data_IF_664811232282
#
_entry.id   IF_664811232282
#
_cell.length_a   1.000
_cell.length_b   1.000
_cell.length_c   1.000
_cell.angle_alpha   90.00
_cell.angle_beta   90.00
_cell.angle_gamma   90.00
#
_symmetry.space_group_name_H-M   'P 1'
#
loop_
_entity.id
_entity.type
_entity.pdbx_description
1 polymer ?
#
# COMPACT_ATOMS: atom_id res chain seq x y z
N UNK A 1 17.47 6.52 22.36
CA UNK A 1 18.38 5.62 22.36
C UNK A 1 17.73 4.42 21.84
N UNK A 2 18.63 4.43 20.70
CA UNK A 2 18.07 3.40 19.43
C UNK A 2 19.00 2.43 19.65
N UNK A 3 19.60 1.55 20.22
CA UNK A 3 20.65 0.52 20.87
C UNK A 3 19.61 -0.85 21.69
N UNK A 4 18.56 -0.95 21.74
CA UNK A 4 17.63 -1.62 22.81
C UNK A 4 17.16 -3.10 21.62
N UNK A 5 17.34 -2.61 20.75
CA UNK A 5 16.09 -3.86 19.45
C UNK A 5 17.16 -5.05 19.07
N UNK A 6 18.46 -5.22 19.71
CA UNK A 6 19.41 -6.07 18.75
C UNK A 6 18.83 -7.48 19.20
N UNK A 7 17.84 -7.93 20.81
CA UNK A 7 17.68 -9.25 21.40
C UNK A 7 16.36 -9.57 21.27
N UNK A 8 15.80 -8.38 20.66
CA UNK A 8 14.54 -8.77 20.44
C UNK A 8 13.78 -9.81 19.26
N UNK A 9 13.25 -11.42 19.76
CA UNK A 9 12.31 -11.89 18.69
C UNK A 9 10.70 -11.74 19.10
N UNK A 10 9.94 -12.27 17.50
CA UNK A 10 8.60 -12.58 17.76
C UNK A 10 8.52 -13.73 17.27
N UNK A 11 7.76 -14.83 18.25
CA UNK A 11 7.33 -15.77 17.91
C UNK A 11 5.81 -15.52 17.33
N UNK A 12 5.14 -15.96 16.10
CA UNK A 12 3.99 -15.74 16.23
C UNK A 12 3.28 -17.38 16.08
N UNK A 13 2.26 -17.83 16.55
CA UNK A 13 1.71 -19.07 16.48
C UNK A 13 0.69 -19.07 15.48
N UNK A 14 0.51 -19.32 14.34
CA UNK A 14 -0.41 -19.63 13.07
C UNK A 14 -0.05 -20.23 12.00
N UNK A 15 -0.96 -20.75 11.49
CA UNK A 15 -0.80 -21.63 10.15
C UNK A 15 0.21 -20.38 8.85
N UNK A 16 -0.90 -19.31 8.94
CA UNK A 16 -0.91 -18.65 7.53
C UNK A 16 0.38 -17.29 7.79
N UNK A 17 0.78 -16.60 7.25
CA UNK A 17 1.59 -15.59 6.74
C UNK A 17 1.21 -14.18 7.16
N UNK A 18 -0.08 -13.59 6.68
CA UNK A 18 -0.55 -12.63 6.53
C UNK A 18 -0.66 -11.23 7.82
N UNK A 19 -0.73 -12.01 8.53
CA UNK A 19 -0.47 -10.90 10.13
C UNK A 19 0.73 -10.89 10.09
N UNK A 20 1.32 -12.29 10.16
CA UNK A 20 2.96 -11.93 10.24
C UNK A 20 3.94 -11.15 9.13
N UNK A 21 3.51 -10.95 8.40
CA UNK A 21 3.88 -10.17 7.19
C UNK A 21 3.84 -8.74 7.58
N UNK A 22 2.49 -8.41 8.06
CA UNK A 22 1.36 -7.14 8.64
C UNK A 22 3.23 -6.47 9.62
N UNK A 23 3.71 -7.38 10.58
CA UNK A 23 4.16 -6.92 11.80
C UNK A 23 5.33 -6.83 11.01
N UNK A 24 6.16 -7.80 10.19
CA UNK A 24 7.63 -8.06 9.31
C UNK A 24 7.48 -6.62 8.46
N UNK A 25 6.85 -6.09 8.09
CA UNK A 25 6.07 -4.93 7.35
C UNK A 25 7.18 -3.47 8.00
N UNK A 26 6.14 -3.80 9.15
CA UNK A 26 6.18 -2.32 10.36
C UNK A 26 8.02 -2.40 10.97
N UNK A 27 7.91 -3.88 11.26
CA UNK A 27 9.51 -3.92 12.00
C UNK A 27 10.82 -4.85 11.33
N UNK A 28 11.20 -3.93 10.33
CA UNK A 28 11.75 -4.56 9.72
C UNK A 28 13.44 -5.57 10.21
N UNK A 29 13.58 -4.81 11.43
CA UNK A 29 15.22 -5.37 12.15
C UNK A 29 14.44 -6.57 13.36
N UNK A 30 13.13 -6.81 13.54
CA UNK A 30 12.89 -7.87 14.69
C UNK A 30 13.22 -9.61 13.92
N UNK A 31 14.30 -10.01 14.36
CA UNK A 31 13.68 -11.43 13.65
C UNK A 31 12.43 -12.26 14.31
N UNK A 32 11.67 -12.85 13.06
CA UNK A 32 10.65 -13.08 13.15
C UNK A 32 9.85 -14.75 12.52
N UNK A 33 9.45 -15.33 13.77
CA UNK A 33 9.29 -16.82 13.57
C UNK A 33 7.72 -16.81 13.51
N UNK A 34 7.82 -18.08 13.29
CA UNK A 34 6.17 -18.61 12.88
C UNK A 34 6.19 -20.02 13.44
N UNK A 35 5.17 -20.27 14.17
CA UNK A 35 4.80 -21.91 14.97
C UNK A 35 3.71 -22.10 14.47
N UNK A 36 3.69 -23.18 13.46
CA UNK A 36 2.56 -23.62 12.88
C UNK A 36 2.12 -24.89 13.68
N UNK A 37 0.79 -24.36 14.73
CA UNK A 37 0.31 -25.46 15.61
C UNK A 37 -0.32 -26.81 15.33
N UNK A 38 -0.30 -27.00 13.72
CA UNK A 38 -0.82 -28.02 12.91
C UNK A 38 0.52 -29.34 12.94
N UNK A 39 1.48 -28.18 12.48
CA UNK A 39 2.97 -29.18 11.90
C UNK A 39 3.50 -29.23 13.07
N UNK A 40 3.73 -28.76 14.05
CA UNK A 40 4.29 -28.81 15.32
C UNK A 40 5.73 -28.05 15.06
N UNK A 41 5.80 -27.37 14.08
CA UNK A 41 6.77 -27.02 13.50
C UNK A 41 7.42 -25.42 13.62
N UNK A 42 8.69 -25.00 14.23
CA UNK A 42 8.87 -23.38 14.26
C UNK A 42 9.47 -22.73 13.13
N UNK A 43 9.46 -21.85 12.12
CA UNK A 43 10.25 -21.48 10.93
C UNK A 43 10.14 -19.94 11.36
N UNK A 44 11.62 -19.96 10.63
CA UNK A 44 12.17 -18.34 10.46
C UNK A 44 11.81 -17.85 9.25
N UNK A 45 11.27 -17.08 9.63
CA UNK A 45 10.44 -16.04 8.76
C UNK A 45 11.11 -14.60 8.05
N UNK A 46 11.25 -14.62 6.71
CA UNK A 46 11.33 -13.29 6.03
C UNK A 46 10.70 -12.63 5.47
N UNK A 47 11.04 -11.69 5.20
CA UNK A 47 10.13 -10.59 4.37
C UNK A 47 10.98 -9.41 3.19
N UNK A 48 10.38 -9.59 1.45
CA UNK A 48 11.44 -9.09 0.58
C UNK A 48 11.01 -7.88 0.91
N UNK A 49 11.63 -7.18 1.59
CA UNK A 49 11.33 -5.45 1.63
C UNK A 49 11.95 -4.43 0.29
N UNK A 50 12.87 -5.22 0.09
CA UNK A 50 13.73 -4.56 -0.99
C UNK A 50 12.59 -4.71 -2.21
N UNK A 51 12.18 -5.99 -2.95
CA UNK A 51 11.28 -5.84 -3.74
C UNK A 51 9.94 -5.16 -3.76
N UNK A 52 9.53 -5.65 -2.35
CA UNK A 52 8.34 -4.82 -2.27
C UNK A 52 8.69 -3.44 -2.13
N UNK A 53 9.41 -2.49 -1.84
CA UNK A 53 9.87 -1.34 -1.78
C UNK A 53 9.95 -0.50 -3.30
N UNK A 54 10.67 -1.70 -4.07
CA UNK A 54 10.57 -1.14 -5.55
C UNK A 54 9.74 -1.53 -6.45
N UNK A 55 8.70 -2.49 -6.04
CA UNK A 55 7.69 -2.82 -6.99
C UNK A 55 6.75 -0.99 -6.45
N UNK A 56 6.39 -0.98 -4.96
CA UNK A 56 5.62 0.38 -4.63
C UNK A 56 5.87 1.83 -5.29
N UNK A 57 7.55 1.52 -5.61
CA UNK A 57 8.23 2.88 -6.20
C UNK A 57 8.10 2.89 -7.72
N UNK A 58 8.06 1.87 -8.38
CA UNK A 58 7.78 1.16 -9.83
C UNK A 58 5.59 1.97 -10.18
N UNK A 59 4.76 1.66 -9.88
CA UNK A 59 3.70 1.88 -8.95
C UNK A 59 3.65 3.38 -8.83
N UNK A 60 4.42 4.00 -8.26
CA UNK A 60 4.51 5.42 -8.07
C UNK A 60 4.85 5.98 -9.14
N UNK A 61 5.95 6.08 -9.56
CA UNK A 61 6.49 6.30 -11.01
C UNK A 61 5.45 6.55 -12.31
N UNK A 62 5.03 5.36 -11.97
CA UNK A 62 4.33 4.85 -13.15
C UNK A 62 2.58 5.57 -13.42
N UNK A 63 2.48 6.03 -11.92
CA UNK A 63 1.31 7.07 -11.74
C UNK A 63 1.50 8.30 -11.99
N UNK A 64 2.48 8.98 -11.98
CA UNK A 64 2.80 10.24 -12.09
C UNK A 64 2.44 11.08 -13.55
N UNK A 65 2.35 10.16 -14.52
CA UNK A 65 2.19 10.63 -15.69
C UNK A 65 0.45 10.34 -15.97
N UNK A 66 -0.35 9.90 -15.40
CA UNK A 66 -1.62 9.39 -15.00
C UNK A 66 -2.49 10.66 -14.90
N UNK A 67 -3.37 11.25 -16.23
CA UNK A 67 -4.25 12.48 -16.10
C UNK A 67 -5.13 12.38 -15.76
N UNK A 68 -5.87 11.10 -16.06
CA UNK A 68 -7.44 10.81 -14.55
C UNK A 68 -7.33 9.65 -14.20
N UNK A 69 -7.55 10.35 -12.82
CA UNK A 69 -7.78 9.10 -11.49
C UNK A 69 -9.09 8.40 -11.09
N UNK A 70 -8.59 7.46 -10.30
CA UNK A 70 -10.03 6.43 -9.98
C UNK A 70 -9.55 6.62 -8.89
N UNK A 71 -10.57 7.23 -7.61
CA UNK A 71 -10.56 6.74 -5.93
C UNK A 71 -11.62 5.81 -5.84
N UNK A 72 -11.14 4.68 -5.37
CA UNK A 72 -12.09 3.65 -5.10
C UNK A 72 -12.00 3.81 -3.33
N UNK A 73 -13.32 4.15 -2.90
CA UNK A 73 -13.69 4.15 -1.51
C UNK A 73 -14.42 2.93 -1.32
N UNK A 74 -13.62 2.16 -0.31
CA UNK A 74 -14.04 0.56 -0.07
C UNK A 74 -15.67 0.74 0.90
N UNK A 75 -16.44 0.10 0.67
CA UNK A 75 -17.91 -0.19 1.57
C UNK A 75 -17.80 -1.33 2.50
N UNK A 76 -17.07 -2.27 1.91
CA UNK A 76 -17.33 -2.83 2.74
C UNK A 76 -16.30 -3.67 4.28
N UNK A 77 -17.37 -3.27 5.60
CA UNK A 77 -17.15 -3.58 6.98
C UNK A 77 -16.73 -1.73 7.31
N UNK A 78 -15.41 -1.27 7.71
CA UNK A 78 -14.95 -0.26 8.39
C UNK A 78 -13.51 0.09 7.43
N UNK A 79 -13.59 -0.77 6.53
CA UNK A 79 -12.17 -0.49 5.31
C UNK A 79 -12.36 0.98 5.40
N UNK A 80 -13.15 1.55 4.69
CA UNK A 80 -13.21 3.27 3.96
C UNK A 80 -13.30 3.95 5.06
N UNK A 81 -13.05 5.65 4.37
CA UNK A 81 -12.82 6.51 5.14
C UNK A 81 -13.07 7.80 4.61
N UNK A 82 -14.28 8.25 4.33
CA UNK A 82 -14.83 9.43 4.07
C UNK A 82 -14.21 11.45 4.18
N UNK A 83 -13.71 10.92 5.48
CA UNK A 83 -13.05 11.84 5.43
C UNK A 83 -11.34 11.55 4.71
N UNK A 84 -10.73 10.96 4.70
CA UNK A 84 -9.54 10.59 3.79
C UNK A 84 -9.94 10.73 2.50
N UNK A 85 -11.38 10.55 1.84
CA UNK A 85 -11.77 10.52 0.33
C UNK A 85 -11.86 12.54 0.31
N UNK A 86 -12.88 13.07 0.87
CA UNK A 86 -12.92 14.10 1.47
C UNK A 86 -11.38 15.29 0.66
N UNK A 87 -10.44 14.75 1.92
CA UNK A 87 -9.46 15.48 1.89
C UNK A 87 -8.66 15.20 0.38
N UNK A 88 -8.42 14.00 -0.17
CA UNK A 88 -7.93 13.41 -1.17
C UNK A 88 -8.61 14.10 -2.38
N UNK A 89 -9.92 14.36 -2.68
CA UNK A 89 -10.53 15.06 -3.63
C UNK A 89 -10.35 16.45 -3.49
N UNK A 90 -10.48 17.41 -2.37
CA UNK A 90 -9.90 18.57 -2.14
C UNK A 90 -8.62 18.67 -2.89
N UNK A 91 -7.21 18.10 -2.51
CA UNK A 91 -6.22 18.00 -2.72
C UNK A 91 -6.48 18.34 -4.58
N UNK A 92 -6.64 16.80 -5.20
CA UNK A 92 -6.61 16.97 -6.38
C UNK A 92 -7.20 17.73 -7.51
N UNK A 93 -8.54 18.28 -6.65
CA UNK A 93 -9.48 19.69 -7.43
C UNK A 93 -8.22 20.64 -7.54
N UNK A 94 -7.98 21.06 -6.37
CA UNK A 94 -7.16 22.27 -6.04
C UNK A 94 -5.75 21.84 -6.94
N UNK A 95 -5.50 20.97 -7.47
CA UNK A 95 -3.85 20.64 -8.54
C UNK A 95 -4.70 20.74 -10.22
N UNK A 96 -6.14 20.83 -10.15
CA UNK A 96 -6.91 20.57 -11.54
C UNK A 96 -6.82 19.20 -11.97
N UNK A 97 -6.62 18.21 -11.57
CA UNK A 97 -6.51 16.58 -11.48
C UNK A 97 -8.32 15.85 -11.56
N UNK A 98 -8.33 15.52 -13.03
CA UNK A 98 -9.09 14.86 -12.85
C UNK A 98 -9.64 13.51 -11.99
N UNK A 99 -10.91 13.42 -11.30
CA UNK A 99 -10.98 12.22 -10.66
C UNK A 99 -12.12 11.56 -10.34
N UNK A 100 -12.37 10.79 -10.95
CA UNK A 100 -13.66 9.88 -10.18
C UNK A 100 -13.79 9.12 -9.06
N UNK A 101 -14.88 8.66 -8.25
CA UNK A 101 -15.15 8.18 -7.44
C UNK A 101 -15.99 7.23 -7.32
N UNK A 102 -15.18 5.90 -7.10
CA UNK A 102 -16.07 4.92 -7.37
C UNK A 102 -16.25 3.90 -5.98
N UNK A 103 -17.43 3.80 -5.82
CA UNK A 103 -17.87 3.16 -4.48
C UNK A 103 -17.69 1.45 -4.30
N UNK A 104 -16.69 0.26 -3.77
CA UNK A 104 -16.39 -0.67 -4.36
C UNK A 104 -16.79 -2.06 -2.82
N UNK A 105 -17.39 -2.47 -2.80
CA UNK A 105 -17.57 -3.39 -1.70
C UNK A 105 -15.79 -4.17 -1.35
N UNK A 106 -15.88 -4.51 -2.58
CA UNK A 106 -14.72 -5.89 -2.80
C UNK A 106 -13.83 -5.08 -4.03
N UNK A 107 -12.74 -4.94 -3.90
CA UNK A 107 -11.59 -4.21 -4.95
C UNK A 107 -11.20 -5.87 -5.17
N UNK A 108 -10.92 -5.50 -7.05
CA UNK A 108 -10.44 -7.01 -7.89
C UNK A 108 -10.27 -6.18 -8.92
N UNK A 109 -9.05 -7.10 -9.41
CA UNK A 109 -8.57 -7.10 -10.76
C UNK A 109 -9.83 -7.14 -12.12
N UNK A 110 -10.67 -7.90 -11.78
CA UNK A 110 -11.58 -7.82 -12.86
C UNK A 110 -12.53 -6.19 -12.94
N UNK A 111 -13.11 -5.94 -11.41
CA UNK A 111 -14.15 -4.83 -11.71
C UNK A 111 -13.72 -3.81 -11.63
N UNK A 112 -12.09 -3.81 -11.68
CA UNK A 112 -10.99 -2.12 -11.78
C UNK A 112 -11.64 -2.28 -13.71
N UNK A 113 -10.90 -3.18 -14.00
CA UNK A 113 -10.77 -3.78 -15.57
C UNK A 113 -11.32 -3.37 -16.45
N UNK A 114 -13.10 -2.88 -16.02
CA UNK A 114 -13.61 -1.91 -16.50
C UNK A 114 -13.73 -0.92 -16.84
N UNK A 115 -12.87 0.03 -16.16
CA UNK A 115 -13.17 1.23 -16.15
C UNK A 115 -11.52 1.70 -16.88
N UNK A 116 -10.62 0.88 -17.36
CA UNK A 116 -9.20 1.04 -17.63
C UNK A 116 -9.10 2.08 -18.83
N UNK A 117 -10.59 1.95 -19.20
CA UNK A 117 -10.34 3.14 -21.06
C UNK A 117 -10.31 4.57 -20.43
N UNK A 118 -10.67 4.73 -19.04
CA UNK A 118 -11.05 6.23 -18.32
C UNK A 118 -9.75 6.79 -17.26
N UNK A 119 -9.52 5.33 -16.78
CA UNK A 119 -8.69 5.57 -15.68
C UNK A 119 -6.90 5.06 -16.16
N UNK A 120 -6.22 6.26 -15.93
CA UNK A 120 -5.01 5.93 -16.08
C UNK A 120 -3.82 5.68 -14.61
N UNK A 121 -5.00 5.95 -13.33
CA UNK A 121 -4.41 5.10 -12.15
C UNK A 121 -5.26 5.16 -10.58
N UNK A 122 -4.97 4.69 -9.89
CA UNK A 122 -5.98 3.78 -9.24
C UNK A 122 -5.33 4.52 -7.56
N UNK A 123 -6.65 5.11 -6.78
CA UNK A 123 -6.08 5.00 -5.20
C UNK A 123 -7.05 4.46 -4.29
N UNK A 124 -7.18 3.44 -3.73
CA UNK A 124 -8.03 2.89 -2.88
C UNK A 124 -7.67 3.35 -1.29
N UNK A 125 -9.07 3.67 -1.22
CA UNK A 125 -9.40 3.65 0.56
C UNK A 125 -10.47 2.92 1.37
N UNK A 126 -9.12 1.57 1.15
CA UNK A 126 -9.85 0.59 1.81
C UNK A 126 -9.21 -0.37 2.43
N UNK A 127 -8.69 -1.18 2.51
CA UNK A 127 -7.95 -1.99 3.28
C UNK A 127 -6.10 -1.97 2.94
N UNK A 128 -5.36 -1.24 3.38
CA UNK A 128 -3.87 -0.83 2.96
C UNK A 128 -3.44 -1.94 2.16
N UNK A 129 -3.36 -3.17 2.74
CA UNK A 129 -3.02 -4.77 1.78
C UNK A 129 -3.30 -4.61 0.45
N UNK A 130 -3.83 -4.25 0.23
CA UNK A 130 -4.46 -4.51 -1.01
C UNK A 130 -3.95 -4.06 -2.02
N UNK A 131 -3.21 -2.68 -2.08
CA UNK A 131 -1.96 -1.95 -2.74
C UNK A 131 -0.44 -2.90 -2.47
N UNK A 132 0.13 -3.71 -1.53
CA UNK A 132 0.64 -3.76 -1.19
C UNK A 132 1.28 -5.44 -1.83
N UNK A 133 0.42 -6.27 -1.27
CA UNK A 133 -0.13 -7.83 -2.14
C UNK A 133 -0.35 -7.90 -3.53
N UNK A 134 -1.47 -7.48 -4.24
CA UNK A 134 -1.82 -7.38 -5.09
C UNK A 134 -2.25 -6.45 -6.30
N UNK A 135 -0.90 -5.18 -5.66
CA UNK A 135 -0.80 -4.31 -6.55
C UNK A 135 -0.85 -4.50 -7.93
N UNK A 136 0.46 -5.66 -8.06
CA UNK A 136 0.94 -5.78 -9.48
C UNK A 136 0.04 -6.86 -10.12
N UNK A 137 -1.15 -7.40 -9.86
CA UNK A 137 -2.16 -8.12 -9.98
C UNK A 137 -3.18 -6.92 -11.47
N UNK A 138 -3.11 -6.14 -10.97
CA UNK A 138 -3.70 -4.82 -11.70
C UNK A 138 -3.12 -4.07 -13.15
N UNK A 139 -3.78 -3.76 -14.32
CA UNK A 139 -3.08 -3.18 -15.41
C UNK A 139 -2.43 -2.10 -15.01
N UNK A 140 -3.39 -1.00 -14.22
CA UNK A 140 -3.19 0.24 -14.28
C UNK A 140 -2.56 0.22 -12.78
N UNK A 141 -1.62 1.04 -12.27
CA UNK A 141 -0.93 1.51 -10.90
C UNK A 141 -2.34 1.67 -10.17
N UNK A 142 -1.95 0.52 -9.09
CA UNK A 142 -3.18 1.12 -7.94
C UNK A 142 -1.79 1.10 -6.78
N UNK A 143 -2.39 2.30 -6.00
CA UNK A 143 -1.63 3.23 -4.93
C UNK A 143 -2.57 3.00 -3.45
N UNK A 144 -1.76 3.16 -2.56
CA UNK A 144 -2.29 3.98 -1.12
C UNK A 144 -2.25 5.13 -1.14
N UNK A 145 -3.24 5.77 -0.09
CA UNK A 145 -3.88 6.93 -0.41
C UNK A 145 -2.36 7.97 -0.06
N UNK A 146 -1.46 7.26 0.75
CA UNK A 146 0.66 8.10 1.02
C UNK A 146 0.96 7.65 -0.56
N UNK A 147 0.92 6.63 -0.69
CA UNK A 147 1.58 6.70 -2.44
C UNK A 147 1.33 7.37 -3.47
N UNK A 148 -0.25 7.30 -3.63
CA UNK A 148 -0.59 8.99 -3.96
C UNK A 148 -0.47 9.74 -3.88
N UNK A 149 -0.40 10.44 -2.53
CA UNK A 149 0.23 11.67 -1.90
C UNK A 149 2.00 11.92 -3.06
N UNK A 150 2.00 10.72 -2.71
CA UNK A 150 3.34 11.06 -3.57
C UNK A 150 4.01 11.46 -5.27
N UNK A 151 3.09 10.16 -5.64
CA UNK A 151 3.14 10.64 -7.16
C UNK A 151 2.06 11.85 -7.82
N UNK A 152 1.52 12.49 -6.87
CA UNK A 152 0.85 14.06 -6.96
C UNK A 152 1.63 15.11 -6.31
N UNK A 153 3.12 14.31 -5.93
CA UNK A 153 3.85 15.36 -5.26
C UNK A 153 3.68 16.42 -4.20
N UNK A 154 2.92 16.32 -3.93
CA UNK A 154 2.32 16.88 -2.09
C UNK A 154 3.54 16.54 -1.09
N UNK A 155 3.68 15.46 -1.26
CA UNK A 155 5.17 14.92 -0.15
C UNK A 155 5.93 13.97 -1.59
N UNK A 156 7.52 13.88 -0.61
CA UNK A 156 8.80 13.94 -1.26
C UNK A 156 8.81 12.19 -1.18
N UNK A 157 9.18 11.44 -2.05
CA UNK A 157 9.17 10.03 -2.28
C UNK A 157 10.17 9.66 -1.44
N UNK A 158 9.83 8.33 -0.22
CA UNK A 158 10.80 7.67 0.92
C UNK A 158 12.27 7.38 0.18
N UNK A 159 12.11 7.03 -1.05
CA UNK A 159 13.51 6.94 -1.29
C UNK A 159 14.35 8.38 -1.98
N UNK A 160 13.91 9.36 -1.79
CA UNK A 160 14.51 10.44 -2.43
C UNK A 160 15.23 11.03 -1.25
N UNK A 161 16.85 11.56 -0.84
CA UNK A 161 17.46 12.02 0.20
C UNK A 161 17.11 13.45 0.50
N UNK A 162 16.70 13.86 0.95
CA UNK A 162 16.75 15.49 1.67
C UNK A 162 17.56 16.03 0.97
N UNK A 163 17.78 16.93 -0.19
CA UNK A 163 18.85 17.91 -0.83
C UNK A 163 18.73 18.91 0.12
N UNK A 164 18.67 19.15 1.51
CA UNK A 164 18.18 20.29 1.87
C UNK A 164 19.57 20.55 3.06
N UNK A 165 20.41 19.86 3.03
CA UNK A 165 22.05 20.13 3.66
C UNK A 165 22.94 19.91 2.75
N UNK A 166 23.29 21.10 1.79
CA UNK A 166 24.07 21.83 1.09
C UNK A 166 24.22 23.21 1.00
#
# INVERSE_FOLDING_TARGET
TVEDCKDQVLVFVADGRFHLEAFMIANPKIKAFRYDPYLGKLFLEEYDHKGMRETRRRAIARARDAKTWGIVLGTLGRQGNPKILERLEKKMREKGIDSTVVLMSELSPTRVALFEDSVDAWVQIACPRLSIDWGEAFLKPLLTTFEAEIALGFIRGWWEKDTSSR
#
